data_IF_612543718474
#
_entry.id   IF_612543718474
#
_cell.length_a   1.000
_cell.length_b   1.000
_cell.length_c   1.000
_cell.angle_alpha   90.00
_cell.angle_beta   90.00
_cell.angle_gamma   90.00
#
_symmetry.space_group_name_H-M   'P 1'
#
loop_
_entity.id
_entity.type
_entity.pdbx_description
1 polymer ?
#
# COMPACT_ATOMS: atom_id res chain seq x y z
N UNK A 1 9.81 16.67 14.28
CA UNK A 1 10.16 16.18 12.74
C UNK A 1 11.75 15.24 13.26
N UNK A 2 11.66 14.42 13.91
CA UNK A 2 12.75 13.25 14.23
C UNK A 2 11.99 12.41 14.10
N UNK A 3 12.25 10.98 13.54
CA UNK A 3 11.94 9.78 12.86
C UNK A 3 10.90 9.86 11.40
N UNK A 4 11.19 10.81 10.83
CA UNK A 4 10.26 10.52 9.58
C UNK A 4 11.43 10.07 8.62
N UNK A 5 11.43 8.88 7.97
CA UNK A 5 12.02 8.48 6.86
C UNK A 5 11.73 9.21 5.31
N UNK A 6 12.39 9.58 4.45
CA UNK A 6 12.59 10.42 3.14
C UNK A 6 12.94 9.47 2.09
N UNK A 7 11.77 9.38 1.55
CA UNK A 7 11.90 8.57 0.31
C UNK A 7 11.80 9.48 -0.91
N UNK A 8 12.64 9.17 -2.09
CA UNK A 8 12.44 9.88 -3.13
C UNK A 8 12.10 9.11 -4.58
N UNK A 9 11.20 8.57 -4.54
CA UNK A 9 10.42 8.07 -5.91
C UNK A 9 11.02 8.13 -7.32
N UNK A 10 11.92 7.70 -7.95
CA UNK A 10 12.56 8.33 -9.42
C UNK A 10 11.17 7.69 -9.97
N UNK A 11 11.21 8.98 -11.33
CA UNK A 11 10.24 8.92 -12.41
C UNK A 11 11.34 7.50 -13.03
N UNK A 12 10.13 6.99 -13.29
CA UNK A 12 10.20 5.73 -14.79
C UNK A 12 10.39 6.08 -16.03
N UNK A 13 10.91 6.19 -16.85
CA UNK A 13 10.81 6.60 -18.68
C UNK A 13 9.82 5.66 -18.81
N UNK A 14 9.41 4.40 -18.07
CA UNK A 14 8.70 3.53 -19.14
C UNK A 14 7.80 2.88 -17.78
N UNK A 15 6.37 2.69 -18.04
CA UNK A 15 5.75 2.57 -16.93
C UNK A 15 5.81 0.74 -17.33
N UNK A 16 5.94 0.38 -15.62
CA UNK A 16 6.15 -1.24 -14.82
C UNK A 16 4.88 -1.85 -15.35
N UNK A 17 5.32 -3.04 -15.45
CA UNK A 17 3.99 -3.96 -16.04
C UNK A 17 3.57 -4.45 -14.65
N UNK A 18 2.47 -4.11 -14.22
CA UNK A 18 2.10 -4.72 -13.38
C UNK A 18 1.61 -5.99 -13.29
N UNK A 19 2.65 -6.69 -12.62
CA UNK A 19 2.75 -8.37 -12.31
C UNK A 19 3.30 -8.94 -11.31
N UNK A 20 3.58 -8.15 -10.51
CA UNK A 20 3.94 -8.72 -9.23
C UNK A 20 5.52 -9.19 -9.23
N UNK A 21 6.18 -8.50 -10.60
CA UNK A 21 7.83 -9.15 -10.71
C UNK A 21 8.78 -8.05 -10.83
N UNK A 22 9.47 -7.76 -9.88
CA UNK A 22 10.80 -7.05 -9.95
C UNK A 22 11.66 -6.89 -11.07
N UNK A 23 11.16 -7.65 -12.48
CA UNK A 23 12.04 -7.82 -13.56
C UNK A 23 11.97 -6.33 -14.71
N UNK A 24 11.11 -5.23 -14.16
CA UNK A 24 11.17 -4.31 -15.29
C UNK A 24 12.09 -3.17 -15.14
N UNK A 25 12.84 -2.89 -16.00
CA UNK A 25 13.99 -1.95 -16.33
C UNK A 25 13.04 -0.77 -15.60
N UNK A 26 12.45 -0.02 -15.15
CA UNK A 26 11.48 0.69 -13.92
C UNK A 26 11.90 0.73 -12.71
N UNK A 27 12.11 -0.58 -12.32
CA UNK A 27 12.41 -1.01 -10.65
C UNK A 27 13.97 -0.67 -10.91
N UNK A 28 14.98 -0.53 -11.49
CA UNK A 28 16.21 -0.84 -11.66
C UNK A 28 16.74 0.07 -10.67
N UNK A 29 16.37 1.26 -10.94
CA UNK A 29 17.13 2.55 -10.38
C UNK A 29 16.57 2.83 -8.91
N UNK A 30 15.66 2.13 -8.45
CA UNK A 30 15.13 1.65 -7.26
C UNK A 30 15.61 1.09 -6.54
N UNK A 31 15.63 0.97 -4.89
CA UNK A 31 15.96 0.33 -4.20
C UNK A 31 15.10 -0.33 -3.21
N UNK A 32 14.97 -1.46 -2.74
CA UNK A 32 13.79 -1.87 -1.69
C UNK A 32 13.97 -0.97 -0.18
N UNK A 33 12.89 -0.25 0.40
CA UNK A 33 13.09 0.07 1.40
C UNK A 33 11.66 -0.83 2.00
N UNK A 34 12.37 -1.22 3.44
CA UNK A 34 12.10 -2.32 4.57
C UNK A 34 10.21 -1.52 5.38
N UNK A 35 9.61 -2.42 5.50
CA UNK A 35 8.18 -2.52 6.12
C UNK A 35 8.67 -2.78 7.84
N UNK A 36 9.39 -2.45 8.71
CA UNK A 36 10.18 -2.97 9.67
C UNK A 36 9.94 -2.12 11.27
N UNK A 37 8.64 -1.12 10.48
CA UNK A 37 8.18 -0.06 12.06
C UNK A 37 7.27 -0.95 13.11
N UNK A 38 7.30 -1.76 13.66
CA UNK A 38 6.32 -2.42 14.37
C UNK A 38 5.19 -1.03 15.06
N UNK A 39 4.30 -1.08 14.69
CA UNK A 39 3.26 -0.04 14.80
C UNK A 39 2.46 -0.04 15.94
N UNK A 40 1.86 -1.35 16.31
CA UNK A 40 0.68 -1.80 16.78
C UNK A 40 1.17 -4.12 17.18
N UNK A 41 1.13 -4.35 18.27
CA UNK A 41 1.36 -5.55 18.76
C UNK A 41 2.05 -5.85 19.48
N UNK A 42 2.60 -7.34 19.40
CA UNK A 42 4.05 -7.76 20.16
C UNK A 42 5.24 -7.67 19.61
N UNK A 43 6.29 -7.90 19.55
CA UNK A 43 7.67 -8.02 18.56
C UNK A 43 6.91 -9.66 17.78
N UNK A 44 7.70 -9.27 16.77
CA UNK A 44 7.23 -10.84 16.00
C UNK A 44 9.20 -10.91 15.30
N UNK A 45 8.99 -12.05 14.92
CA UNK A 45 10.55 -13.32 13.88
C UNK A 45 10.77 -13.33 12.60
N UNK A 46 11.32 -12.75 11.90
CA UNK A 46 11.60 -12.52 10.56
C UNK A 46 10.57 -13.30 10.09
N UNK A 47 10.40 -14.66 10.35
CA UNK A 47 9.49 -15.40 9.97
C UNK A 47 7.82 -15.94 9.93
N UNK A 48 7.80 -14.81 10.96
CA UNK A 48 6.02 -14.20 11.16
C UNK A 48 5.93 -13.15 9.88
N UNK A 49 7.15 -12.33 10.04
CA UNK A 49 6.51 -11.11 8.94
C UNK A 49 7.65 -10.51 8.70
N UNK A 50 8.25 -10.04 6.81
CA UNK A 50 9.25 -9.27 6.80
C UNK A 50 7.97 -8.62 5.55
N UNK A 51 8.35 -7.18 5.13
CA UNK A 51 7.61 -6.32 4.27
C UNK A 51 9.15 -5.68 3.57
N UNK A 52 8.94 -5.44 2.45
CA UNK A 52 9.73 -4.65 1.74
C UNK A 52 9.03 -3.80 0.59
N UNK A 53 9.32 -2.56 -0.15
CA UNK A 53 8.37 -2.09 -1.19
C UNK A 53 9.37 -1.08 -2.01
N UNK A 54 9.37 -0.78 -3.06
CA UNK A 54 9.46 -0.12 -4.12
C UNK A 54 8.61 1.05 -4.58
N UNK A 55 8.64 1.65 -5.03
CA UNK A 55 7.88 2.71 -5.54
C UNK A 55 8.87 3.49 -6.95
N UNK A 56 7.81 3.44 -7.90
CA UNK A 56 8.03 5.11 -9.05
C UNK A 56 6.98 5.17 -9.52
N UNK A 57 7.06 6.15 -10.11
CA UNK A 57 6.21 7.10 -10.71
C UNK A 57 6.42 7.71 -12.38
N UNK A 58 4.94 8.14 -12.83
CA UNK A 58 4.46 8.28 -14.21
C UNK A 58 3.78 9.45 -14.07
N UNK A 59 4.09 10.63 -15.03
CA UNK A 59 3.15 11.49 -14.99
C UNK A 59 1.84 11.00 -14.79
N UNK A 60 1.01 9.98 -14.83
CA UNK A 60 -0.63 9.61 -15.16
C UNK A 60 -0.40 8.54 -13.54
N UNK A 61 0.78 8.01 -13.38
CA UNK A 61 0.60 7.09 -12.14
C UNK A 61 1.86 6.80 -10.94
N UNK A 62 1.28 6.37 -10.05
CA UNK A 62 2.03 6.17 -9.24
C UNK A 62 2.72 4.64 -9.01
N UNK A 63 3.57 4.13 -9.01
CA UNK A 63 3.58 2.31 -9.04
C UNK A 63 4.10 1.74 -7.79
N UNK A 64 3.90 0.91 -6.97
CA UNK A 64 3.96 0.51 -5.95
C UNK A 64 4.46 -1.18 -6.43
N UNK A 65 5.76 -1.61 -5.84
CA UNK A 65 5.91 -3.32 -5.26
C UNK A 65 6.38 -3.54 -4.43
N UNK A 66 5.08 -4.22 -3.91
CA UNK A 66 5.54 -4.79 -2.19
C UNK A 66 5.65 -6.69 -2.32
N UNK A 67 7.05 -6.59 -1.62
CA UNK A 67 6.91 -8.25 -1.15
C UNK A 67 6.67 -8.26 0.18
N UNK A 68 6.11 -9.13 0.97
CA UNK A 68 5.62 -9.41 1.84
C UNK A 68 5.54 -11.15 2.13
N UNK A 69 6.06 -11.36 3.11
CA UNK A 69 6.08 -12.68 3.46
C UNK A 69 6.06 -12.69 5.08
N UNK A 70 4.41 -13.51 5.37
CA UNK A 70 3.76 -13.99 6.34
C UNK A 70 3.94 -15.66 6.65
N UNK A 71 3.55 -16.31 8.04
CA UNK A 71 3.54 -17.68 7.91
C UNK A 71 1.90 -18.01 7.78
N UNK A 72 0.71 -16.88 7.89
CA UNK A 72 0.11 -17.26 7.54
C UNK A 72 -0.73 -15.98 7.04
N UNK A 73 -1.31 -16.49 5.97
CA UNK A 73 -2.48 -15.41 5.14
C UNK A 73 -3.38 -15.58 5.89
N UNK A 74 -4.41 -14.50 6.22
CA UNK A 74 -5.53 -14.67 7.15
C UNK A 74 -6.74 -13.33 6.29
N UNK A 75 -7.49 -14.40 5.96
CA UNK A 75 -8.94 -13.30 5.54
C UNK A 75 -9.89 -14.02 6.09
N UNK A 76 -11.01 -13.65 7.05
CA UNK A 76 -11.81 -14.32 7.55
C UNK A 76 -13.46 -13.64 7.59
N UNK A 77 -12.91 -12.43 6.50
CA UNK A 77 -14.52 -11.46 6.54
C UNK A 77 -14.39 -11.68 4.67
N UNK A 78 -15.41 -12.40 4.45
CA UNK A 78 -15.63 -13.02 2.56
C UNK A 78 -16.35 -11.69 2.11
N UNK A 79 -16.76 -11.02 3.22
CA UNK A 79 -17.40 -9.47 2.56
C UNK A 79 -16.45 -8.27 2.57
N UNK A 80 -16.06 -8.00 1.36
CA UNK A 80 -14.50 -6.94 1.90
C UNK A 80 -15.28 -5.55 2.15
N UNK A 81 -16.37 -5.49 2.37
CA UNK A 81 -16.78 -4.18 2.89
C UNK A 81 -16.73 -4.36 4.41
N UNK A 82 -16.62 -5.18 4.84
CA UNK A 82 -17.09 -6.22 6.24
C UNK A 82 -15.53 -6.04 7.66
N UNK A 83 -14.83 -5.30 8.16
CA UNK A 83 -14.18 -5.33 9.10
C UNK A 83 -12.63 -5.37 8.74
N UNK A 84 -12.50 -5.40 7.18
CA UNK A 84 -11.55 -5.60 6.04
C UNK A 84 -10.02 -5.31 6.56
N UNK A 85 -10.43 -4.15 7.80
CA UNK A 85 -8.84 -3.78 8.35
C UNK A 85 -8.31 -4.95 9.72
N UNK A 86 -9.09 -5.80 9.79
CA UNK A 86 -9.19 -6.96 11.03
C UNK A 86 -8.25 -8.10 10.30
N UNK A 87 -8.37 -8.09 8.72
CA UNK A 87 -7.46 -9.14 7.92
C UNK A 87 -6.53 -8.66 7.09
N UNK A 88 -5.45 -9.43 6.65
CA UNK A 88 -4.17 -9.42 6.27
C UNK A 88 -4.49 -8.45 5.12
N UNK A 89 -4.18 -7.29 5.21
CA UNK A 89 -3.81 -6.59 3.77
C UNK A 89 -2.72 -5.55 3.97
N UNK A 90 -2.49 -4.71 2.60
CA UNK A 90 -1.60 -3.67 2.21
C UNK A 90 -2.31 -2.61 2.28
N UNK A 91 -2.13 -1.87 3.27
CA UNK A 91 -2.42 -0.42 3.65
C UNK A 91 -1.20 0.81 3.49
N UNK A 92 -2.16 1.41 2.06
CA UNK A 92 -1.62 2.72 1.27
C UNK A 92 -2.04 3.69 1.40
N UNK A 93 -1.28 4.97 2.41
CA UNK A 93 -1.75 6.47 2.53
C UNK A 93 -1.28 6.74 1.74
N UNK A 94 -1.69 8.15 0.51
CA UNK A 94 -1.61 9.40 -0.10
C UNK A 94 -2.08 10.35 0.03
N UNK A 95 -1.13 11.49 0.16
CA UNK A 95 -1.71 13.07 0.25
C UNK A 95 -1.16 13.80 -1.06
N UNK A 96 -1.96 14.20 -1.90
CA UNK A 96 -1.06 14.25 -3.12
C UNK A 96 -0.55 15.56 -2.84
N UNK A 97 -0.77 16.73 -1.95
CA UNK A 97 -0.78 17.98 -2.09
C UNK A 97 0.43 18.32 -0.80
N UNK A 98 0.39 17.19 -0.36
CA UNK A 98 1.54 17.31 1.05
C UNK A 98 0.49 18.04 2.00
N UNK A 99 -0.69 18.60 2.06
CA UNK A 99 -0.85 19.53 2.91
C UNK A 99 -0.97 18.62 4.08
N UNK A 100 -0.77 17.80 4.84
CA UNK A 100 -0.99 17.18 6.04
C UNK A 100 -2.14 17.13 6.55
N UNK A 101 -3.30 17.24 5.84
CA UNK A 101 -4.29 17.09 6.55
C UNK A 101 -4.76 15.81 6.62
N UNK A 102 -6.28 15.66 7.75
CA UNK A 102 -6.74 14.22 8.05
C UNK A 102 -7.19 13.58 6.62
N UNK A 103 -6.86 12.30 6.61
CA UNK A 103 -7.65 11.20 5.38
C UNK A 103 -8.71 10.65 5.56
N UNK A 104 -9.48 10.85 7.32
CA UNK A 104 -11.07 10.16 7.39
C UNK A 104 -11.78 11.53 6.57
N UNK A 105 -12.77 10.62 6.05
CA UNK A 105 -14.05 11.26 5.66
C UNK A 105 -13.88 12.62 4.43
N UNK A 106 -12.86 12.96 4.17
CA UNK A 106 -13.00 14.44 3.69
C UNK A 106 -11.92 14.56 2.35
N UNK A 107 -11.40 13.12 1.56
CA UNK A 107 -10.53 12.99 0.71
C UNK A 107 -9.27 14.13 0.74
N UNK A 108 -9.00 14.59 1.54
CA UNK A 108 -7.86 15.51 1.54
C UNK A 108 -6.70 14.41 1.67
N UNK A 109 -6.78 13.02 2.03
CA UNK A 109 -5.86 12.27 1.81
C UNK A 109 -6.61 10.90 1.65
N UNK A 110 -5.98 9.90 0.75
CA UNK A 110 -6.59 8.60 0.38
C UNK A 110 -6.17 7.59 1.23
N UNK A 111 -6.78 7.05 1.70
CA UNK A 111 -6.36 5.49 1.88
C UNK A 111 -6.39 4.16 1.53
N UNK A 112 -5.93 3.04 0.93
CA UNK A 112 -6.47 1.81 0.52
C UNK A 112 -6.22 0.85 1.18
N UNK A 113 -6.87 0.16 1.61
CA UNK A 113 -6.87 -1.30 2.49
C UNK A 113 -6.53 -2.40 1.12
N UNK A 114 -5.80 -2.68 0.60
CA UNK A 114 -5.29 -3.57 -0.57
C UNK A 114 -5.49 -5.12 0.36
N UNK A 115 -6.67 -6.16 -0.22
CA UNK A 115 -6.50 -7.48 0.18
C UNK A 115 -5.84 -8.13 -0.22
N UNK A 116 -6.24 -9.78 0.04
CA UNK A 116 -4.88 -10.34 -0.41
C UNK A 116 -5.88 -11.30 -2.20
N UNK A 117 -7.21 -10.93 -2.43
CA UNK A 117 -7.93 -10.72 -3.29
C UNK A 117 -7.90 -9.46 -4.12
N UNK A 118 -6.93 -8.97 -3.74
CA UNK A 118 -6.62 -6.82 -4.86
C UNK A 118 -7.61 -6.48 -4.99
N UNK A 119 -8.40 -6.08 -4.26
CA UNK A 119 -9.62 -5.33 -3.82
C UNK A 119 -8.97 -3.96 -3.19
N UNK A 120 -9.08 -2.79 -3.64
CA UNK A 120 -8.91 -1.47 -2.83
C UNK A 120 -9.99 -1.09 -2.00
N UNK A 121 -10.09 -1.29 -0.56
CA UNK A 121 -11.16 -1.11 -0.12
C UNK A 121 -10.83 0.27 1.05
N UNK A 122 -11.78 0.99 1.15
CA UNK A 122 -11.73 2.60 2.12
C UNK A 122 -12.84 3.18 2.51
N UNK A 123 -13.14 3.83 3.25
CA UNK A 123 -14.04 4.71 4.04
C UNK A 123 -14.29 6.00 2.94
N UNK A 124 -15.69 5.94 2.46
CA UNK A 124 -15.85 7.22 1.57
C UNK A 124 -16.34 8.78 2.56
N UNK A 125 -16.35 9.55 2.11
CA UNK A 125 -16.71 10.89 3.13
C UNK A 125 -18.23 10.84 3.71
N UNK A 126 -19.06 9.53 3.32
CA UNK A 126 -20.18 9.25 4.16
C UNK A 126 -20.10 8.26 4.79
N UNK A 127 -18.96 8.03 5.57
CA UNK A 127 -18.73 7.22 6.39
C UNK A 127 -18.58 5.79 6.28
N UNK A 128 -19.00 5.47 5.11
CA UNK A 128 -19.07 4.04 4.37
C UNK A 128 -17.96 3.39 3.62
N UNK A 129 -17.69 2.01 4.08
CA UNK A 129 -16.49 1.43 3.03
C UNK A 129 -17.44 0.97 2.00
N UNK A 130 -15.92 1.04 0.58
CA UNK A 130 -16.60 0.72 -0.47
C UNK A 130 -15.36 0.55 -1.31
N UNK A 131 -15.39 -0.16 -2.36
CA UNK A 131 -14.69 -0.35 -3.03
C UNK A 131 -13.98 0.89 -3.92
N UNK A 132 -12.34 1.03 -4.13
CA UNK A 132 -11.53 2.22 -4.63
C UNK A 132 -10.97 1.55 -6.01
N UNK A 133 -10.85 0.22 -6.20
CA UNK A 133 -10.51 -0.82 -7.01
C UNK A 133 -10.98 -0.07 -8.59
N UNK A 134 -11.61 0.53 -8.66
CA UNK A 134 -11.78 1.05 -10.23
C UNK A 134 -10.82 2.54 -10.56
N UNK A 135 -9.81 2.84 -9.45
CA UNK A 135 -8.41 3.93 -9.95
C UNK A 135 -7.21 3.07 -9.42
N UNK A 136 -7.65 1.46 -8.89
CA UNK A 136 -6.51 0.86 -8.37
C UNK A 136 -6.00 0.23 -9.22
N UNK A 137 -4.47 -0.29 -9.86
CA UNK A 137 -4.62 -1.67 -10.77
C UNK A 137 -3.66 -2.80 -10.03
N UNK A 138 -4.06 -3.95 -9.58
CA UNK A 138 -3.24 -4.67 -8.68
C UNK A 138 -3.37 -6.27 -9.36
N UNK A 139 -1.68 -6.59 -9.32
CA UNK A 139 -1.66 -8.22 -9.38
C UNK A 139 -0.99 -9.22 -8.47
#
# INVERSE_FOLDING_TARGET
>A
MEGRTEYRAPRAAIAPVVDGIDSDAAWEATRWQDIDQLWLGPEYEDADFQGRFKVVWTPERIYLLAEIVDDILFDSHRDPLVQYWDDDCLEIFLDEDFSGGDHQYNHNAFAYHVSLDNQAIDIGTDEKARSYSHHVESR
#
